data_IF_169011415718
#
_entry.id   IF_169011415718
#
_cell.length_a   1.000
_cell.length_b   1.000
_cell.length_c   1.000
_cell.angle_alpha   90.00
_cell.angle_beta   90.00
_cell.angle_gamma   90.00
#
_symmetry.space_group_name_H-M   'P 1'
#
loop_
_entity.id
_entity.type
_entity.pdbx_description
1 polymer ?
2 polymer ?
#
# COMPACT_ATOMS: atom_id res chain seq x y z
N UNK A 3 -24.11 -31.75 11.29
CA UNK A 3 -23.46 -31.32 10.04
C UNK A 3 -22.91 -29.89 10.09
N UNK A 4 -21.66 -29.72 9.67
CA UNK A 4 -20.99 -28.42 9.78
C UNK A 4 -21.74 -27.38 8.96
N UNK A 5 -22.00 -26.24 9.53
CA UNK A 5 -22.89 -25.25 8.89
C UNK A 5 -22.18 -24.33 7.90
N UNK A 6 -21.45 -24.93 6.97
CA UNK A 6 -20.72 -24.13 5.96
C UNK A 6 -21.74 -23.30 5.19
N UNK A 7 -22.96 -23.83 5.05
CA UNK A 7 -24.05 -23.12 4.33
C UNK A 7 -24.24 -21.74 4.95
N UNK A 8 -24.33 -21.67 6.28
CA UNK A 8 -24.63 -20.39 6.95
C UNK A 8 -23.57 -19.34 6.61
N UNK A 9 -22.31 -19.73 6.51
CA UNK A 9 -21.25 -18.79 6.11
C UNK A 9 -21.49 -18.30 4.71
N UNK A 10 -21.59 -19.23 3.76
CA UNK A 10 -21.58 -18.87 2.36
C UNK A 10 -22.88 -18.21 1.92
N UNK A 11 -23.99 -18.47 2.60
CA UNK A 11 -25.27 -17.99 2.12
C UNK A 11 -25.82 -16.83 2.95
N UNK A 12 -25.03 -16.29 3.88
CA UNK A 12 -25.49 -15.21 4.75
C UNK A 12 -25.99 -14.03 3.93
N UNK A 13 -26.87 -13.23 4.53
CA UNK A 13 -27.43 -12.13 3.77
C UNK A 13 -26.38 -11.08 3.46
N UNK A 14 -25.69 -10.57 4.47
CA UNK A 14 -24.57 -9.67 4.25
C UNK A 14 -23.33 -10.16 4.98
N UNK A 15 -22.19 -9.80 4.41
CA UNK A 15 -20.90 -10.13 4.98
C UNK A 15 -20.34 -8.94 5.77
N UNK A 16 -19.29 -9.19 6.53
CA UNK A 16 -18.68 -8.14 7.33
C UNK A 16 -17.72 -7.30 6.49
N UNK A 17 -17.51 -6.06 6.95
CA UNK A 17 -16.36 -5.31 6.47
C UNK A 17 -15.10 -6.04 6.89
N UNK A 18 -14.08 -5.92 6.04
CA UNK A 18 -12.86 -6.68 6.26
C UNK A 18 -12.13 -6.21 7.51
N UNK A 19 -12.32 -4.96 7.94
CA UNK A 19 -11.64 -4.54 9.17
C UNK A 19 -12.27 -5.20 10.39
N UNK A 20 -13.55 -5.57 10.28
CA UNK A 20 -14.24 -6.26 11.37
C UNK A 20 -14.77 -7.64 10.93
N UNK A 21 -13.95 -8.42 10.20
CA UNK A 21 -14.34 -9.72 9.64
C UNK A 21 -15.03 -10.62 10.64
N UNK A 22 -15.87 -11.53 10.18
CA UNK A 22 -16.43 -12.44 11.15
C UNK A 22 -15.58 -13.71 11.19
N UNK A 23 -15.77 -14.48 12.24
CA UNK A 23 -15.13 -15.78 12.36
C UNK A 23 -16.16 -16.73 12.93
N UNK A 24 -16.49 -17.77 12.20
CA UNK A 24 -17.31 -18.83 12.77
C UNK A 24 -16.41 -20.02 13.09
N UNK A 25 -16.23 -20.29 14.38
CA UNK A 25 -15.64 -21.57 14.77
C UNK A 25 -16.58 -22.66 14.27
N UNK A 26 -16.02 -23.79 13.87
CA UNK A 26 -16.79 -24.91 13.32
C UNK A 26 -16.25 -26.16 13.98
N UNK A 27 -17.04 -26.79 14.83
CA UNK A 27 -16.55 -27.95 15.60
C UNK A 27 -17.66 -28.98 15.85
N UNK A 28 -17.30 -30.14 16.41
CA UNK A 28 -18.27 -31.21 16.77
C UNK A 28 -19.37 -31.33 15.72
N UNK A 29 -18.97 -31.54 14.47
CA UNK A 29 -19.94 -31.59 13.36
C UNK A 29 -19.39 -32.43 12.22
N UNK A 30 -20.27 -32.94 11.36
CA UNK A 30 -19.83 -33.70 10.20
C UNK A 30 -19.62 -32.72 9.05
N UNK A 31 -18.46 -32.77 8.42
CA UNK A 31 -18.12 -31.81 7.37
C UNK A 31 -18.25 -32.46 6.01
N UNK A 32 -19.21 -32.00 5.22
CA UNK A 32 -19.35 -32.41 3.82
C UNK A 32 -18.99 -31.20 2.99
N UNK A 33 -17.74 -31.13 2.54
CA UNK A 33 -17.31 -29.97 1.76
C UNK A 33 -17.93 -29.94 0.37
N UNK A 34 -18.71 -30.94 -0.06
CA UNK A 34 -19.36 -30.81 -1.38
C UNK A 34 -20.40 -29.70 -1.35
N UNK A 35 -20.96 -29.44 -0.18
CA UNK A 35 -21.86 -28.32 0.08
C UNK A 35 -21.26 -27.02 -0.46
N UNK A 36 -19.93 -26.90 -0.35
CA UNK A 36 -19.27 -25.71 -0.84
C UNK A 36 -19.47 -25.56 -2.34
N UNK A 37 -19.30 -26.66 -3.08
CA UNK A 37 -19.25 -26.54 -4.54
C UNK A 37 -20.48 -25.83 -5.07
N UNK A 38 -21.64 -26.18 -4.51
CA UNK A 38 -22.93 -25.61 -5.00
C UNK A 38 -23.15 -24.24 -4.36
N UNK A 39 -22.26 -23.28 -4.62
CA UNK A 39 -22.43 -21.89 -4.12
C UNK A 39 -21.99 -20.90 -5.20
N UNK A 40 -22.31 -21.19 -6.48
CA UNK A 40 -21.97 -20.32 -7.65
C UNK A 40 -20.47 -20.40 -8.01
N UNK A 41 -20.08 -20.23 -9.29
CA UNK A 41 -18.66 -20.22 -9.69
C UNK A 41 -17.80 -19.31 -8.81
N UNK A 42 -16.64 -19.81 -8.36
CA UNK A 42 -15.78 -19.02 -7.46
C UNK A 42 -14.64 -18.36 -8.25
N UNK A 43 -14.48 -17.04 -8.11
CA UNK A 43 -13.39 -16.33 -8.78
C UNK A 43 -12.04 -16.81 -8.29
N UNK A 44 -12.01 -17.47 -7.15
CA UNK A 44 -10.78 -17.92 -6.52
C UNK A 44 -11.11 -19.09 -5.60
N UNK A 45 -10.25 -20.10 -5.60
CA UNK A 45 -10.43 -21.25 -4.71
C UNK A 45 -9.04 -21.88 -4.62
N UNK A 46 -8.18 -21.25 -3.82
CA UNK A 46 -6.77 -21.61 -3.77
C UNK A 46 -6.49 -22.06 -2.36
N UNK A 47 -6.31 -23.36 -2.17
CA UNK A 47 -5.99 -23.86 -0.84
C UNK A 47 -4.49 -23.80 -0.62
N UNK A 48 -4.08 -24.20 0.58
CA UNK A 48 -2.73 -23.96 1.09
C UNK A 48 -2.47 -25.04 2.11
N UNK A 49 -1.54 -25.93 1.80
CA UNK A 49 -1.22 -27.02 2.69
C UNK A 49 -2.17 -28.19 2.63
N UNK A 50 -3.08 -28.22 1.66
CA UNK A 50 -4.08 -29.28 1.63
C UNK A 50 -4.68 -29.33 0.24
N UNK A 51 -4.95 -30.52 -0.25
CA UNK A 51 -5.65 -30.61 -1.52
C UNK A 51 -7.14 -30.48 -1.27
N UNK A 52 -7.85 -29.59 -1.98
CA UNK A 52 -9.29 -29.49 -1.76
C UNK A 52 -10.03 -30.77 -2.09
N UNK A 53 -9.46 -31.60 -2.96
CA UNK A 53 -10.13 -32.80 -3.41
C UNK A 53 -10.01 -33.94 -2.43
N UNK A 54 -9.32 -33.75 -1.29
CA UNK A 54 -9.15 -34.80 -0.31
C UNK A 54 -9.82 -34.46 1.01
N UNK A 55 -10.52 -33.31 1.09
CA UNK A 55 -11.00 -32.77 2.37
C UNK A 55 -11.97 -33.70 3.09
N UNK A 56 -12.70 -34.57 2.38
CA UNK A 56 -13.57 -35.48 3.09
C UNK A 56 -12.83 -36.65 3.70
N UNK A 57 -11.56 -36.86 3.34
CA UNK A 57 -10.73 -37.88 3.97
C UNK A 57 -10.06 -37.38 5.26
N UNK A 58 -10.11 -36.08 5.54
CA UNK A 58 -9.30 -35.48 6.61
C UNK A 58 -10.13 -35.16 7.85
N UNK A 59 -9.52 -35.28 9.02
CA UNK A 59 -10.15 -34.97 10.30
C UNK A 59 -9.38 -33.86 10.99
N UNK A 60 -10.07 -32.76 11.32
CA UNK A 60 -9.46 -31.61 11.97
C UNK A 60 -10.05 -31.37 13.37
N UNK A 61 -9.28 -30.77 14.27
CA UNK A 61 -9.87 -30.53 15.58
C UNK A 61 -10.67 -29.24 15.63
N UNK A 62 -10.42 -28.30 14.72
CA UNK A 62 -11.23 -27.10 14.52
C UNK A 62 -11.21 -26.77 13.05
N UNK A 63 -12.27 -26.12 12.60
CA UNK A 63 -12.24 -25.39 11.34
C UNK A 63 -12.69 -23.98 11.67
N UNK A 64 -11.93 -22.99 11.23
CA UNK A 64 -12.37 -21.63 11.36
C UNK A 64 -12.82 -21.09 10.00
N UNK A 65 -13.94 -20.40 10.01
CA UNK A 65 -14.51 -19.82 8.80
C UNK A 65 -14.49 -18.32 8.98
N UNK A 66 -13.58 -17.62 8.31
CA UNK A 66 -13.59 -16.16 8.33
C UNK A 66 -14.29 -15.64 7.08
N UNK A 67 -14.92 -14.48 7.21
CA UNK A 67 -15.75 -14.00 6.08
C UNK A 67 -15.76 -12.48 6.04
N UNK A 68 -15.67 -11.91 4.84
CA UNK A 68 -15.62 -10.44 4.69
C UNK A 68 -15.80 -10.04 3.24
N UNK A 69 -15.87 -8.73 2.96
CA UNK A 69 -15.96 -8.24 1.56
C UNK A 69 -14.82 -7.26 1.26
N UNK A 70 -14.14 -7.43 0.13
CA UNK A 70 -13.09 -6.57 -0.37
C UNK A 70 -13.36 -6.35 -1.85
N UNK A 71 -12.58 -5.45 -2.47
CA UNK A 71 -12.75 -5.24 -3.94
C UNK A 71 -11.95 -6.28 -4.73
N UNK A 72 -12.23 -6.42 -6.03
CA UNK A 72 -11.59 -7.46 -6.87
C UNK A 72 -10.07 -7.48 -6.82
N UNK A 73 -9.43 -6.36 -7.14
CA UNK A 73 -7.94 -6.36 -7.22
C UNK A 73 -7.32 -6.78 -5.88
N UNK A 74 -8.02 -6.56 -4.75
CA UNK A 74 -7.39 -6.90 -3.48
C UNK A 74 -7.46 -8.37 -3.11
N UNK A 75 -8.27 -9.19 -3.80
CA UNK A 75 -8.29 -10.61 -3.46
C UNK A 75 -6.88 -11.21 -3.46
N UNK A 76 -5.98 -10.65 -4.27
CA UNK A 76 -4.58 -11.10 -4.21
C UNK A 76 -4.02 -11.01 -2.80
N UNK A 77 -4.57 -10.16 -1.96
CA UNK A 77 -3.91 -9.92 -0.69
C UNK A 77 -4.36 -10.89 0.40
N UNK A 78 -5.37 -11.70 0.12
CA UNK A 78 -5.79 -12.73 1.06
C UNK A 78 -4.99 -13.99 0.79
N UNK A 79 -3.74 -13.99 1.20
CA UNK A 79 -2.86 -15.13 0.92
C UNK A 79 -1.63 -15.00 1.79
N UNK A 80 -1.01 -16.12 2.20
CA UNK A 80 0.09 -16.04 3.16
C UNK A 80 1.19 -15.13 2.64
N UNK A 81 1.90 -14.52 3.56
CA UNK A 81 2.99 -13.68 3.13
C UNK A 81 2.69 -12.43 2.32
N UNK A 82 1.43 -12.15 2.05
CA UNK A 82 1.06 -10.95 1.29
C UNK A 82 1.38 -9.65 2.04
N UNK A 83 1.40 -8.56 1.28
CA UNK A 83 1.73 -7.24 1.81
C UNK A 83 0.78 -6.19 1.21
N UNK A 84 0.49 -5.14 1.98
CA UNK A 84 -0.40 -4.06 1.50
C UNK A 84 -1.52 -3.67 2.44
N UNK A 85 -2.27 -2.62 2.13
CA UNK A 85 -3.40 -2.12 2.96
C UNK A 85 -4.20 -3.27 3.55
N UNK A 86 -4.78 -4.11 2.69
CA UNK A 86 -5.67 -5.17 3.25
C UNK A 86 -4.87 -6.20 4.03
N UNK A 87 -3.84 -6.81 3.42
CA UNK A 87 -3.15 -7.89 4.12
C UNK A 87 -2.50 -7.43 5.44
N UNK A 88 -2.00 -6.19 5.51
CA UNK A 88 -1.30 -5.73 6.70
C UNK A 88 -2.19 -5.02 7.71
N UNK A 89 -3.34 -4.46 7.32
CA UNK A 89 -4.14 -3.76 8.31
C UNK A 89 -5.53 -4.37 8.58
N UNK A 90 -6.06 -5.20 7.69
CA UNK A 90 -7.38 -5.78 7.88
C UNK A 90 -7.32 -7.27 8.19
N UNK A 91 -6.74 -8.08 7.30
CA UNK A 91 -6.73 -9.52 7.46
C UNK A 91 -5.37 -10.07 7.02
N UNK A 92 -4.49 -10.35 7.99
CA UNK A 92 -3.20 -11.00 7.76
C UNK A 92 -3.36 -12.51 7.89
N UNK A 93 -2.75 -13.27 6.94
CA UNK A 93 -2.66 -14.71 7.10
C UNK A 93 -1.25 -15.11 7.56
N UNK A 94 -1.11 -16.13 8.40
CA UNK A 94 0.23 -16.55 8.80
C UNK A 94 0.96 -17.25 7.67
N UNK A 95 2.29 -17.34 7.81
CA UNK A 95 3.10 -17.84 6.69
C UNK A 95 2.99 -19.34 6.54
N UNK A 96 2.67 -20.07 7.62
CA UNK A 96 2.43 -21.52 7.62
C UNK A 96 0.95 -21.86 7.52
N UNK A 97 0.24 -21.22 6.62
CA UNK A 97 -1.20 -21.31 6.62
C UNK A 97 -1.64 -22.64 6.02
N UNK A 98 -2.63 -23.25 6.62
CA UNK A 98 -3.24 -24.47 6.10
C UNK A 98 -4.74 -24.24 6.02
N UNK A 99 -5.27 -24.10 4.80
CA UNK A 99 -6.65 -23.75 4.60
C UNK A 99 -6.89 -23.22 3.19
N UNK A 100 -8.09 -22.71 2.98
CA UNK A 100 -8.52 -22.33 1.64
C UNK A 100 -9.06 -20.91 1.63
N UNK A 101 -8.82 -20.23 0.52
CA UNK A 101 -9.40 -18.93 0.29
C UNK A 101 -10.30 -19.01 -0.92
N UNK A 102 -11.53 -18.54 -0.76
CA UNK A 102 -12.63 -18.73 -1.69
C UNK A 102 -13.25 -17.36 -1.88
N UNK A 103 -13.19 -16.81 -3.07
CA UNK A 103 -13.75 -15.50 -3.32
C UNK A 103 -14.65 -15.56 -4.55
N UNK A 104 -15.60 -14.64 -4.62
CA UNK A 104 -16.55 -14.60 -5.72
C UNK A 104 -17.17 -13.22 -5.82
N UNK A 105 -17.40 -12.82 -7.07
CA UNK A 105 -17.97 -11.53 -7.36
C UNK A 105 -19.37 -11.44 -6.78
N UNK A 106 -19.64 -10.37 -6.03
CA UNK A 106 -20.97 -10.14 -5.46
C UNK A 106 -21.42 -8.74 -5.79
N UNK A 107 -21.06 -8.28 -6.98
CA UNK A 107 -21.62 -7.04 -7.52
C UNK A 107 -23.13 -7.00 -7.35
N UNK A 108 -23.80 -8.14 -7.48
CA UNK A 108 -25.26 -8.15 -7.44
C UNK A 108 -25.83 -7.93 -6.05
N UNK A 109 -25.14 -8.37 -4.98
CA UNK A 109 -25.69 -8.22 -3.64
C UNK A 109 -25.12 -7.02 -2.87
N UNK A 110 -24.03 -6.42 -3.32
CA UNK A 110 -23.37 -5.42 -2.47
C UNK A 110 -23.18 -4.08 -3.16
N UNK A 111 -23.18 -4.06 -4.49
CA UNK A 111 -23.11 -2.80 -5.22
C UNK A 111 -24.47 -2.13 -5.24
N UNK A 112 -24.49 -0.82 -5.02
CA UNK A 112 -25.70 -0.03 -5.10
C UNK A 112 -25.41 1.24 -5.89
N UNK A 113 -26.47 1.80 -6.49
CA UNK A 113 -26.28 2.85 -7.48
C UNK A 113 -25.95 4.20 -6.83
N UNK A 114 -26.34 4.36 -5.56
CA UNK A 114 -26.00 5.59 -4.82
C UNK A 114 -24.72 5.43 -4.01
N UNK A 115 -24.05 4.27 -4.13
CA UNK A 115 -22.80 4.03 -3.39
C UNK A 115 -23.03 3.27 -2.10
N UNK A 116 -22.49 2.05 -1.99
CA UNK A 116 -22.62 1.26 -0.74
C UNK A 116 -21.48 1.63 0.21
N UNK A 117 -21.71 2.59 1.09
CA UNK A 117 -20.62 3.09 1.99
C UNK A 117 -20.57 2.28 3.30
N UNK A 118 -21.31 1.18 3.40
CA UNK A 118 -21.29 0.45 4.66
C UNK A 118 -20.17 -0.59 4.72
N UNK A 119 -19.53 -0.89 3.60
CA UNK A 119 -18.41 -1.83 3.57
C UNK A 119 -17.10 -1.03 3.65
N UNK A 120 -16.36 -1.18 4.75
CA UNK A 120 -15.23 -0.30 5.02
C UNK A 120 -13.93 -1.07 5.25
N UNK A 121 -12.82 -0.45 4.86
CA UNK A 121 -11.49 -1.00 5.06
C UNK A 121 -10.68 -0.08 5.97
N UNK A 122 -9.73 -0.63 6.69
CA UNK A 122 -8.81 0.20 7.46
C UNK A 122 -7.72 0.68 6.54
N UNK A 123 -7.49 1.99 6.55
CA UNK A 123 -6.64 2.66 5.58
C UNK A 123 -5.16 2.67 5.98
N UNK A 124 -4.86 2.75 7.28
CA UNK A 124 -3.50 2.83 7.81
C UNK A 124 -3.47 2.33 9.25
N UNK A 125 -2.30 1.85 9.69
CA UNK A 125 -2.16 1.31 11.05
C UNK A 125 -0.69 1.26 11.44
N UNK A 126 -0.30 2.02 12.46
CA UNK A 126 1.09 2.13 12.90
C UNK A 126 1.84 0.78 12.93
N UNK A 127 1.16 -0.32 13.31
CA UNK A 127 1.80 -1.64 13.30
C UNK A 127 0.89 -2.66 12.64
N UNK A 128 1.51 -3.59 11.93
CA UNK A 128 0.72 -4.51 11.14
C UNK A 128 -0.02 -5.48 12.06
N UNK A 129 -1.05 -6.13 11.54
CA UNK A 129 -1.74 -7.13 12.36
C UNK A 129 -0.91 -8.39 12.49
N UNK A 130 -0.85 -8.96 13.74
CA UNK A 130 -0.36 -10.34 13.91
C UNK A 130 -1.29 -11.20 13.06
N UNK A 131 -0.87 -12.37 12.58
CA UNK A 131 -1.80 -13.18 11.79
C UNK A 131 -3.08 -13.46 12.56
N UNK A 132 -4.20 -13.36 11.87
CA UNK A 132 -5.56 -13.59 12.37
C UNK A 132 -6.01 -12.56 13.39
N UNK A 133 -5.29 -11.46 13.56
CA UNK A 133 -5.68 -10.39 14.48
C UNK A 133 -6.78 -9.54 13.84
N UNK A 134 -7.55 -8.88 14.70
CA UNK A 134 -8.69 -8.06 14.31
C UNK A 134 -8.63 -6.77 15.13
N UNK A 135 -8.89 -5.63 14.48
CA UNK A 135 -8.75 -4.33 15.13
C UNK A 135 -10.00 -3.50 14.84
N UNK A 136 -10.88 -3.35 15.83
CA UNK A 136 -12.19 -2.68 15.56
C UNK A 136 -12.10 -1.18 15.82
N UNK A 137 -10.90 -0.65 16.06
CA UNK A 137 -10.71 0.78 16.41
C UNK A 137 -11.24 1.75 15.37
N UNK A 138 -11.50 2.99 15.80
CA UNK A 138 -11.95 4.07 14.89
C UNK A 138 -11.32 5.37 15.39
N UNK A 139 -10.14 5.31 16.00
CA UNK A 139 -9.49 6.50 16.62
C UNK A 139 -8.90 7.43 15.56
N UNK A 140 -9.23 8.72 15.62
CA UNK A 140 -8.70 9.70 14.66
C UNK A 140 -7.21 9.85 14.89
N UNK A 141 -6.48 10.15 13.82
CA UNK A 141 -5.02 10.24 13.93
C UNK A 141 -4.59 11.66 13.61
N UNK A 142 -3.63 12.17 14.38
CA UNK A 142 -3.18 13.56 14.30
C UNK A 142 -1.75 13.59 13.76
N UNK A 143 -1.60 13.96 12.49
CA UNK A 143 -0.27 14.27 12.00
C UNK A 143 0.25 15.55 12.65
N UNK A 144 -0.66 16.48 12.94
CA UNK A 144 -0.30 17.76 13.53
C UNK A 144 0.04 17.67 15.00
N UNK A 145 1.25 18.08 15.35
CA UNK A 145 1.69 18.11 16.75
C UNK A 145 0.82 19.05 17.57
N UNK A 147 -4.14 17.14 18.98
CA UNK A 147 -5.16 18.19 19.05
C UNK A 147 -6.27 17.94 18.03
N UNK A 148 -6.80 16.71 18.01
CA UNK A 148 -7.83 16.34 16.99
C UNK A 148 -9.23 16.47 17.57
N UNK A 149 -9.45 16.00 18.80
CA UNK A 149 -10.79 15.99 19.44
C UNK A 149 -11.75 15.17 18.55
N UNK A 150 -12.98 15.65 18.33
CA UNK A 150 -13.92 14.96 17.44
C UNK A 150 -13.91 15.56 16.04
N UNK A 151 -12.79 16.18 15.65
CA UNK A 151 -12.70 16.87 14.33
C UNK A 151 -11.71 16.14 13.42
N UNK A 152 -12.19 15.47 12.39
CA UNK A 152 -11.28 14.84 11.40
C UNK A 152 -11.12 15.84 10.26
N UNK A 153 -10.01 16.58 10.26
CA UNK A 153 -9.85 17.65 9.27
C UNK A 153 -8.63 17.52 8.37
N UNK A 154 -7.75 18.52 8.38
CA UNK A 154 -6.61 18.54 7.42
C UNK A 154 -5.54 17.55 7.89
N UNK A 155 -4.97 17.76 9.08
CA UNK A 155 -3.95 16.83 9.61
C UNK A 155 -4.62 15.89 10.61
N UNK A 156 -5.95 15.90 10.66
CA UNK A 156 -6.69 14.91 11.49
C UNK A 156 -7.27 13.87 10.54
N UNK A 157 -7.09 12.59 10.84
CA UNK A 157 -7.35 11.53 9.87
C UNK A 157 -8.21 10.43 10.51
N UNK A 158 -9.31 10.11 9.85
CA UNK A 158 -10.11 8.95 10.23
C UNK A 158 -9.46 7.71 9.59
N UNK A 159 -9.36 6.59 10.32
CA UNK A 159 -8.59 5.45 9.80
C UNK A 159 -9.38 4.44 8.95
N UNK A 160 -10.71 4.51 8.88
CA UNK A 160 -11.48 3.65 7.99
C UNK A 160 -11.95 4.46 6.80
N UNK A 161 -12.09 3.80 5.65
CA UNK A 161 -12.63 4.40 4.44
C UNK A 161 -13.70 3.47 3.86
N UNK A 162 -14.44 3.97 2.87
CA UNK A 162 -15.56 3.23 2.30
C UNK A 162 -15.28 2.90 0.85
N UNK A 163 -15.46 1.63 0.51
CA UNK A 163 -15.34 1.23 -0.90
C UNK A 163 -16.37 1.95 -1.76
N UNK A 164 -17.59 2.15 -1.23
CA UNK A 164 -18.61 2.85 -1.97
C UNK A 164 -18.90 2.19 -3.30
N UNK A 165 -19.33 0.93 -3.23
CA UNK A 165 -19.50 0.13 -4.43
C UNK A 165 -20.67 0.65 -5.28
N UNK A 166 -20.49 0.57 -6.60
CA UNK A 166 -21.52 1.00 -7.57
C UNK A 166 -21.53 -0.03 -8.71
N UNK A 167 -22.69 -0.40 -9.27
CA UNK A 167 -22.74 -1.46 -10.29
C UNK A 167 -21.88 -1.16 -11.53
N UNK A 168 -21.55 0.11 -11.78
CA UNK A 168 -20.82 0.42 -13.01
C UNK A 168 -19.31 0.43 -12.83
N UNK A 169 -18.82 -0.02 -11.67
CA UNK A 169 -17.38 -0.12 -11.46
C UNK A 169 -16.82 -1.32 -12.20
N UNK A 170 -15.60 -1.16 -12.72
CA UNK A 170 -14.93 -2.29 -13.35
C UNK A 170 -14.66 -3.41 -12.37
N UNK A 171 -14.56 -4.64 -12.89
CA UNK A 171 -14.52 -5.83 -12.04
C UNK A 171 -13.39 -5.74 -11.01
N UNK A 172 -12.44 -4.83 -11.25
CA UNK A 172 -11.37 -4.62 -10.29
C UNK A 172 -11.86 -3.99 -9.00
N UNK A 173 -12.89 -3.16 -9.08
CA UNK A 173 -13.44 -2.47 -7.91
C UNK A 173 -14.84 -2.96 -7.59
N UNK A 174 -15.21 -4.15 -8.02
CA UNK A 174 -16.50 -4.65 -7.58
C UNK A 174 -16.38 -5.41 -6.26
N UNK A 175 -17.48 -5.53 -5.50
CA UNK A 175 -17.42 -6.27 -4.24
C UNK A 175 -17.25 -7.76 -4.48
N UNK A 176 -16.43 -8.38 -3.63
CA UNK A 176 -16.17 -9.80 -3.68
C UNK A 176 -16.31 -10.35 -2.28
N UNK A 177 -17.07 -11.43 -2.14
CA UNK A 177 -17.25 -12.07 -0.85
C UNK A 177 -16.15 -13.11 -0.67
N UNK A 178 -15.44 -13.04 0.44
CA UNK A 178 -14.37 -13.99 0.70
C UNK A 178 -14.79 -14.84 1.88
N UNK A 179 -14.59 -16.14 1.76
CA UNK A 179 -14.52 -17.03 2.90
C UNK A 179 -13.11 -17.61 2.95
N UNK A 180 -12.44 -17.42 4.06
CA UNK A 180 -11.18 -18.08 4.34
C UNK A 180 -11.52 -19.16 5.32
N UNK A 181 -11.13 -20.40 5.02
CA UNK A 181 -11.34 -21.57 5.89
C UNK A 181 -9.98 -21.99 6.42
N UNK A 182 -9.84 -22.05 7.74
CA UNK A 182 -8.56 -22.40 8.37
C UNK A 182 -8.73 -23.75 9.05
N UNK A 183 -7.97 -24.74 8.61
CA UNK A 183 -8.05 -26.08 9.16
C UNK A 183 -6.97 -26.24 10.22
N UNK A 184 -7.38 -26.40 11.47
CA UNK A 184 -6.43 -26.44 12.58
C UNK A 184 -6.24 -27.87 13.05
N UNK A 185 -4.98 -28.24 13.36
CA UNK A 185 -4.61 -29.62 13.71
C UNK A 185 -3.90 -29.72 15.06
N UNK A 186 -4.64 -30.01 16.12
CA UNK A 186 -4.04 -30.20 17.44
C UNK A 186 -3.97 -31.68 17.83
N UNK A 187 -3.64 -31.92 19.11
CA UNK A 187 -3.59 -33.31 19.62
C UNK A 187 -4.97 -33.67 20.16
N UNK A 188 -5.82 -32.66 20.41
CA UNK A 188 -7.20 -32.91 20.86
C UNK A 188 -7.93 -33.78 19.84
N UNK A 189 -8.72 -34.78 20.27
CA UNK A 189 -9.49 -35.63 19.34
C UNK A 189 -10.13 -34.83 18.20
N UNK A 190 -9.90 -35.26 16.95
CA UNK A 190 -10.46 -34.53 15.78
C UNK A 190 -11.99 -34.54 15.83
N UNK A 191 -12.61 -33.36 15.70
CA UNK A 191 -14.05 -33.25 15.81
C UNK A 191 -14.71 -32.74 14.53
N UNK A 192 -13.95 -32.46 13.48
CA UNK A 192 -14.54 -32.13 12.18
C UNK A 192 -14.01 -33.19 11.21
N UNK A 193 -14.87 -34.09 10.78
CA UNK A 193 -14.48 -35.13 9.84
C UNK A 193 -15.45 -35.16 8.67
N UNK A 194 -15.17 -36.04 7.72
CA UNK A 194 -16.10 -36.33 6.66
C UNK A 194 -17.24 -37.21 7.12
N UNK A 195 -17.98 -37.78 6.18
CA UNK A 195 -18.93 -38.88 6.44
C UNK A 195 -18.50 -40.21 5.82
N UNK B 1 4.09 22.69 9.23
CA UNK B 1 4.87 22.67 10.47
C UNK B 1 5.83 21.48 10.52
N UNK B 2 5.64 20.54 9.59
CA UNK B 2 6.50 19.36 9.54
C UNK B 2 7.79 19.74 8.84
N UNK B 3 8.92 19.39 9.45
CA UNK B 3 10.20 19.81 8.90
C UNK B 3 11.16 18.64 8.94
N UNK B 4 11.77 18.35 7.79
CA UNK B 4 12.80 17.31 7.64
C UNK B 4 14.08 17.95 7.11
N UNK B 5 15.12 17.96 7.92
CA UNK B 5 16.40 18.55 7.57
C UNK B 5 17.38 17.41 7.38
N UNK B 6 17.95 17.30 6.17
CA UNK B 6 18.99 16.32 5.86
C UNK B 6 20.36 16.94 6.02
N UNK B 7 21.39 16.10 6.01
CA UNK B 7 22.74 16.55 6.29
C UNK B 7 23.70 15.40 6.03
N UNK B 8 24.95 15.73 5.70
CA UNK B 8 26.00 14.76 5.49
C UNK B 8 26.62 14.81 4.11
N UNK B 9 25.89 15.30 3.13
CA UNK B 9 26.38 15.34 1.75
C UNK B 9 27.77 15.89 1.59
N UNK B 10 28.60 15.14 0.88
CA UNK B 10 30.01 15.56 0.64
C UNK B 10 30.53 14.80 -0.58
N UNK B 11 31.63 15.28 -1.15
CA UNK B 11 32.27 14.56 -2.27
C UNK B 11 33.06 13.41 -1.68
N UNK B 12 32.84 12.21 -2.21
CA UNK B 12 33.54 11.00 -1.72
C UNK B 12 34.12 10.25 -2.91
N UNK B 13 35.24 9.58 -2.73
CA UNK B 13 35.82 8.71 -3.74
C UNK B 13 35.08 7.37 -3.78
N UNK B 14 34.99 6.68 -4.93
CA UNK B 14 34.39 5.33 -4.92
C UNK B 14 35.17 4.40 -3.98
N UNK B 15 34.45 3.43 -3.42
CA UNK B 15 34.93 2.67 -2.28
C UNK B 15 34.68 3.33 -0.95
N UNK B 16 34.44 4.64 -0.94
CA UNK B 16 34.34 5.41 0.27
C UNK B 16 33.05 5.12 1.02
N UNK B 17 32.89 5.83 2.14
CA UNK B 17 31.78 5.63 3.06
C UNK B 17 31.36 6.99 3.59
N UNK B 18 30.10 7.06 4.05
CA UNK B 18 29.53 8.34 4.42
C UNK B 18 28.21 8.05 5.12
N UNK B 19 27.87 8.85 6.14
CA UNK B 19 26.64 8.67 6.90
C UNK B 19 25.78 9.93 6.75
N UNK B 20 24.61 9.80 6.10
CA UNK B 20 23.66 10.91 6.01
C UNK B 20 22.77 10.97 7.25
N UNK B 21 22.26 12.16 7.53
CA UNK B 21 21.46 12.37 8.74
C UNK B 21 20.19 13.14 8.42
N UNK B 22 19.09 12.74 9.05
CA UNK B 22 17.81 13.46 8.95
C UNK B 22 17.37 13.91 10.33
N UNK B 23 16.90 15.15 10.47
CA UNK B 23 16.30 15.60 11.73
C UNK B 23 14.83 15.91 11.53
N UNK B 24 13.99 15.39 12.40
CA UNK B 24 12.57 15.49 12.16
C UNK B 24 11.90 16.31 13.25
N UNK B 25 10.79 16.95 12.88
CA UNK B 25 10.03 17.75 13.82
C UNK B 25 8.72 18.13 13.16
N UNK B 26 7.71 18.37 13.98
CA UNK B 26 6.43 18.79 13.48
C UNK B 26 5.42 17.69 13.35
N UNK B 27 5.75 16.48 13.79
CA UNK B 27 4.87 15.31 13.82
C UNK B 27 5.45 14.33 14.82
N UNK B 28 4.64 13.37 15.23
CA UNK B 28 5.16 12.40 16.18
C UNK B 28 5.93 11.36 15.38
N UNK B 29 7.22 11.63 15.24
CA UNK B 29 8.23 10.76 14.63
C UNK B 29 8.03 9.31 15.03
N UNK B 30 7.72 9.11 16.30
CA UNK B 30 7.62 7.79 16.88
C UNK B 30 6.60 6.90 16.19
N UNK B 31 5.72 7.46 15.36
CA UNK B 31 4.69 6.65 14.73
C UNK B 31 5.02 6.20 13.31
N UNK B 32 5.82 6.95 12.56
CA UNK B 32 5.94 6.78 11.12
C UNK B 32 7.08 5.86 10.68
N UNK B 33 6.86 5.17 9.56
CA UNK B 33 7.96 4.65 8.78
C UNK B 33 8.66 5.83 8.12
N UNK B 34 9.97 5.73 7.91
CA UNK B 34 10.77 6.83 7.37
C UNK B 34 11.57 6.30 6.19
N UNK B 35 11.58 7.05 5.09
CA UNK B 35 12.17 6.58 3.85
C UNK B 35 13.33 7.48 3.46
N UNK B 36 14.20 6.96 2.61
CA UNK B 36 15.15 7.75 1.84
C UNK B 36 14.87 7.59 0.35
N UNK B 37 14.91 8.69 -0.40
CA UNK B 37 14.72 8.72 -1.84
C UNK B 37 15.85 9.54 -2.47
N UNK B 38 16.32 9.14 -3.63
CA UNK B 38 17.42 9.90 -4.24
C UNK B 38 17.06 10.36 -5.64
N UNK B 39 17.64 11.50 -6.05
CA UNK B 39 17.39 12.16 -7.33
C UNK B 39 18.71 12.10 -8.10
N UNK B 40 18.80 11.11 -9.01
CA UNK B 40 19.99 10.75 -9.78
C UNK B 40 20.16 11.80 -10.88
N UNK B 41 21.39 12.09 -11.33
CA UNK B 41 21.55 12.93 -12.53
C UNK B 41 21.05 12.23 -13.79
N UNK B 42 20.14 12.89 -14.50
CA UNK B 42 19.47 12.37 -15.68
C UNK B 42 18.24 11.50 -15.43
N UNK B 43 18.28 10.62 -14.41
CA UNK B 43 17.39 9.47 -14.34
C UNK B 43 16.25 9.59 -13.33
N UNK B 44 15.98 10.78 -12.78
CA UNK B 44 14.78 11.00 -11.99
C UNK B 44 14.84 10.49 -10.54
N UNK B 45 13.66 10.26 -9.95
CA UNK B 45 13.53 9.85 -8.55
C UNK B 45 13.77 8.35 -8.34
N UNK B 46 14.56 8.00 -7.33
CA UNK B 46 14.86 6.59 -7.04
C UNK B 46 14.64 6.32 -5.55
N UNK B 47 13.63 5.51 -5.22
CA UNK B 47 13.45 5.04 -3.85
C UNK B 47 14.66 4.23 -3.40
N UNK B 48 15.03 4.40 -2.13
CA UNK B 48 16.25 3.81 -1.60
C UNK B 48 15.94 2.81 -0.49
N UNK B 49 15.38 3.30 0.61
CA UNK B 49 15.26 2.49 1.79
C UNK B 49 14.14 3.04 2.68
N UNK B 50 13.66 2.18 3.58
CA UNK B 50 12.65 2.57 4.56
C UNK B 50 12.90 1.76 5.81
N UNK B 51 12.49 2.32 6.95
CA UNK B 51 12.66 1.68 8.26
C UNK B 51 11.39 1.90 9.10
N UNK B 52 10.91 0.82 9.71
CA UNK B 52 9.67 0.85 10.48
C UNK B 52 9.76 1.82 11.66
N UNK B 53 8.61 2.12 12.29
CA UNK B 53 8.56 3.15 13.33
C UNK B 53 9.48 2.82 14.51
N UNK B 54 9.70 1.54 14.78
CA UNK B 54 10.53 1.10 15.90
C UNK B 54 11.90 0.58 15.51
N UNK B 55 12.29 0.66 14.23
CA UNK B 55 13.58 0.17 13.82
C UNK B 55 13.66 -1.33 13.60
N UNK B 56 12.57 -2.08 13.79
CA UNK B 56 12.62 -3.52 13.64
C UNK B 56 12.56 -4.03 12.21
N UNK B 57 12.13 -3.21 11.28
CA UNK B 57 12.00 -3.63 9.90
C UNK B 57 12.64 -2.59 9.00
N UNK B 58 13.39 -3.07 8.02
CA UNK B 58 14.17 -2.20 7.16
C UNK B 58 14.08 -2.83 5.78
N UNK B 59 13.76 -2.06 4.75
CA UNK B 59 13.92 -2.65 3.44
C UNK B 59 14.69 -1.71 2.54
N UNK B 60 15.09 -2.25 1.38
CA UNK B 60 16.11 -1.64 0.55
C UNK B 60 15.84 -1.88 -0.93
N UNK B 61 16.23 -0.92 -1.74
CA UNK B 61 16.21 -1.11 -3.18
C UNK B 61 17.33 -2.06 -3.57
N UNK B 62 17.14 -2.82 -4.64
CA UNK B 62 18.13 -3.83 -5.00
C UNK B 62 19.48 -3.18 -5.30
N UNK B 63 19.45 -1.97 -5.86
CA UNK B 63 20.67 -1.29 -6.24
C UNK B 63 21.51 -0.96 -5.03
N UNK B 64 21.00 -1.20 -3.84
CA UNK B 64 21.57 -0.66 -2.60
C UNK B 64 21.78 -1.72 -1.53
N UNK B 65 21.30 -2.95 -1.73
CA UNK B 65 21.23 -3.93 -0.66
C UNK B 65 22.61 -4.37 -0.15
N UNK B 66 22.80 -4.33 1.15
CA UNK B 66 24.08 -4.78 1.64
C UNK B 66 25.25 -3.88 1.31
N UNK B 67 24.99 -2.69 0.75
CA UNK B 67 25.95 -1.58 0.83
C UNK B 67 25.45 -0.37 1.62
N UNK B 68 24.13 -0.23 1.85
CA UNK B 68 23.55 0.88 2.59
C UNK B 68 22.82 0.34 3.82
N UNK B 69 22.81 1.09 4.92
CA UNK B 69 22.18 0.62 6.17
C UNK B 69 21.36 1.76 6.74
N UNK B 70 20.02 1.62 6.71
CA UNK B 70 19.11 2.61 7.25
C UNK B 70 18.92 2.37 8.74
N UNK B 71 18.75 3.44 9.52
CA UNK B 71 18.57 3.22 10.94
C UNK B 71 17.96 4.48 11.58
N UNK B 72 17.52 4.34 12.82
CA UNK B 72 16.92 5.52 13.42
C UNK B 72 17.16 5.51 14.92
N UNK B 73 16.91 6.67 15.51
CA UNK B 73 17.11 6.92 16.93
C UNK B 73 15.95 7.82 17.33
N UNK B 74 14.85 7.23 17.79
CA UNK B 74 13.68 8.06 18.05
C UNK B 74 13.93 9.03 19.19
N UNK B 75 14.77 8.64 20.16
CA UNK B 75 15.04 9.55 21.27
C UNK B 75 15.59 10.88 20.78
N UNK B 76 16.30 10.87 19.64
CA UNK B 76 16.79 12.09 19.02
C UNK B 76 15.94 12.54 17.83
N UNK B 77 14.86 11.82 17.53
CA UNK B 77 13.98 12.12 16.39
C UNK B 77 14.81 12.19 15.10
N UNK B 78 15.69 11.22 14.95
CA UNK B 78 16.68 11.24 13.89
C UNK B 78 16.56 9.99 13.04
N UNK B 79 17.03 10.11 11.82
CA UNK B 79 17.03 9.03 10.85
C UNK B 79 18.32 9.17 10.05
N UNK B 80 19.07 8.09 9.96
CA UNK B 80 20.40 8.05 9.38
C UNK B 80 20.41 7.07 8.24
N UNK B 81 21.33 7.27 7.30
CA UNK B 81 21.56 6.32 6.21
C UNK B 81 23.06 6.17 6.07
N UNK B 82 23.60 5.04 6.52
CA UNK B 82 25.03 4.77 6.50
C UNK B 82 25.38 4.14 5.17
N UNK B 83 26.35 4.72 4.49
CA UNK B 83 26.72 4.31 3.14
C UNK B 83 28.13 3.72 3.14
N UNK B 84 28.31 2.61 2.42
CA UNK B 84 29.60 1.97 2.28
C UNK B 84 29.78 1.57 0.83
N UNK B 85 31.04 1.45 0.43
CA UNK B 85 31.37 0.89 -0.87
C UNK B 85 30.79 1.76 -1.99
N UNK B 86 30.82 3.08 -1.80
CA UNK B 86 30.05 3.99 -2.65
C UNK B 86 30.46 3.82 -4.11
N UNK B 87 29.53 4.15 -5.01
CA UNK B 87 29.78 4.00 -6.44
C UNK B 87 29.29 5.22 -7.21
N UNK B 88 29.81 5.37 -8.44
CA UNK B 88 29.34 6.43 -9.34
C UNK B 88 27.82 6.46 -9.40
N UNK B 89 27.20 5.28 -9.51
CA UNK B 89 25.76 5.23 -9.61
C UNK B 89 25.09 5.91 -8.42
N UNK B 90 25.78 6.01 -7.27
CA UNK B 90 25.15 6.56 -6.06
C UNK B 90 25.18 8.07 -6.00
N UNK B 91 25.82 8.73 -6.97
CA UNK B 91 25.82 10.19 -7.02
C UNK B 91 24.39 10.69 -7.22
N UNK B 92 23.90 11.45 -6.24
CA UNK B 92 22.50 11.86 -6.27
C UNK B 92 22.22 12.85 -5.15
N UNK B 93 21.05 13.48 -5.25
CA UNK B 93 20.52 14.33 -4.19
C UNK B 93 19.68 13.41 -3.31
N UNK B 94 20.06 13.27 -2.04
CA UNK B 94 19.45 12.26 -1.17
C UNK B 94 18.41 12.93 -0.30
N UNK B 95 17.17 12.48 -0.42
CA UNK B 95 16.06 13.09 0.28
C UNK B 95 15.67 12.26 1.48
N UNK B 96 15.19 12.92 2.52
CA UNK B 96 14.62 12.26 3.68
C UNK B 96 13.11 12.47 3.65
N UNK B 97 12.36 11.39 3.68
CA UNK B 97 10.94 11.42 3.34
C UNK B 97 10.14 10.73 4.42
N UNK B 98 8.97 11.30 4.78
CA UNK B 98 7.99 10.59 5.63
C UNK B 98 6.66 10.50 4.90
N UNK B 99 5.99 9.35 4.99
CA UNK B 99 4.74 9.17 4.25
C UNK B 99 3.59 9.92 4.87
N UNK B 100 2.58 10.20 4.05
CA UNK B 100 1.35 10.85 4.49
C UNK B 100 0.84 10.22 5.76
N UNK B 101 0.70 8.85 5.77
CA UNK B 101 0.04 8.05 6.82
C UNK B 101 1.06 7.21 7.57
N UNK B 102 0.74 6.80 8.81
CA UNK B 102 1.57 5.81 9.50
C UNK B 102 1.34 4.40 8.96
N UNK B 103 2.14 3.47 9.46
CA UNK B 103 2.08 2.12 8.92
C UNK B 103 3.23 1.85 7.98
N UNK B 104 3.61 0.58 7.86
CA UNK B 104 4.87 0.24 7.19
C UNK B 104 4.72 0.39 5.68
N UNK B 105 3.53 0.13 5.17
CA UNK B 105 3.31 0.12 3.73
C UNK B 105 2.65 1.38 3.22
N UNK B 106 2.72 2.48 3.96
CA UNK B 106 2.21 3.76 3.44
C UNK B 106 2.89 4.13 2.13
N UNK B 107 2.08 4.44 1.11
CA UNK B 107 2.60 4.56 -0.26
C UNK B 107 2.56 5.99 -0.79
N UNK B 108 2.37 6.97 0.05
CA UNK B 108 2.25 8.37 -0.37
C UNK B 108 3.22 9.15 0.48
N UNK B 109 4.04 9.97 -0.16
CA UNK B 109 5.02 10.75 0.57
C UNK B 109 4.69 12.24 0.40
N UNK B 110 4.15 12.84 1.46
CA UNK B 110 3.88 14.27 1.41
C UNK B 110 4.95 15.13 2.06
N UNK B 111 5.95 14.55 2.72
CA UNK B 111 6.96 15.33 3.45
C UNK B 111 8.35 14.96 2.99
N UNK B 112 9.12 15.96 2.54
CA UNK B 112 10.42 15.76 1.92
C UNK B 112 11.39 16.83 2.41
N UNK B 113 12.58 16.42 2.76
CA UNK B 113 13.57 17.38 3.15
C UNK B 113 14.04 18.09 1.90
N UNK B 114 15.04 18.95 2.08
CA UNK B 114 15.59 19.67 0.94
C UNK B 114 16.57 18.81 0.17
N UNK B 115 17.08 17.77 0.79
CA UNK B 115 18.03 16.97 0.05
C UNK B 115 19.45 17.46 0.23
N UNK B 116 20.37 16.50 0.27
CA UNK B 116 21.79 16.71 0.56
C UNK B 116 22.61 16.03 -0.54
N UNK B 117 23.28 16.84 -1.36
CA UNK B 117 24.02 16.34 -2.53
C UNK B 117 25.15 15.38 -2.15
N UNK B 118 25.18 14.19 -2.76
CA UNK B 118 26.19 13.18 -2.49
C UNK B 118 26.88 12.81 -3.80
N UNK B 119 28.18 13.11 -3.92
CA UNK B 119 28.90 12.97 -5.18
C UNK B 119 30.05 11.98 -5.02
N UNK B 120 30.14 11.02 -5.94
CA UNK B 120 31.17 10.01 -5.88
C UNK B 120 32.05 10.19 -7.11
N UNK B 121 33.31 10.51 -6.89
CA UNK B 121 34.23 10.76 -7.99
C UNK B 121 35.65 10.71 -7.47
N UNK B 122 36.54 10.13 -8.28
CA UNK B 122 37.96 9.97 -7.95
C UNK B 122 38.69 11.29 -7.66
N UNK B 125 12.62 0.93 -12.37
CA UNK B 125 12.33 2.04 -13.29
C UNK B 125 10.96 1.89 -13.97
N UNK B 126 10.05 2.80 -13.65
CA UNK B 126 8.81 2.93 -14.39
C UNK B 126 9.05 3.97 -15.49
N UNK B 127 8.33 3.83 -16.61
CA UNK B 127 8.60 4.59 -17.83
C UNK B 127 7.65 5.78 -18.01
N UNK B 128 8.22 6.95 -18.24
CA UNK B 128 7.49 8.20 -18.42
C UNK B 128 7.95 8.90 -19.69
N UNK B 129 7.06 9.61 -20.38
CA UNK B 129 7.52 10.54 -21.42
C UNK B 129 8.50 11.56 -20.84
N UNK B 130 9.65 11.75 -21.52
CA UNK B 130 10.66 12.68 -21.04
C UNK B 130 10.12 14.11 -20.95
N UNK B 131 9.58 14.62 -22.05
CA UNK B 131 9.03 15.97 -22.14
C UNK B 131 7.64 15.92 -22.76
N UNK B 132 6.74 16.79 -22.31
CA UNK B 132 5.42 16.89 -22.91
C UNK B 132 5.04 18.36 -22.94
N UNK B 133 4.10 18.70 -23.81
CA UNK B 133 3.85 20.10 -24.15
C UNK B 133 2.37 20.29 -24.46
N UNK B 134 1.75 21.24 -23.75
CA UNK B 134 0.40 21.69 -24.06
C UNK B 134 0.31 23.20 -24.04
N UNK B 135 -0.89 23.72 -24.47
CA UNK B 135 -1.05 25.16 -24.51
C UNK B 135 -2.03 25.61 -23.46
N UNK B 136 -1.82 26.83 -22.88
CA UNK B 136 -2.65 27.27 -21.74
C UNK B 136 -4.13 27.08 -21.95
N UNK B 137 -4.75 26.27 -21.09
CA UNK B 137 -6.16 25.97 -21.21
C UNK B 137 -6.41 24.58 -21.75
N UNK B 138 -5.50 24.08 -22.60
CA UNK B 138 -5.61 22.72 -23.13
C UNK B 138 -5.34 21.67 -22.04
N UNK B 139 -5.39 20.39 -22.42
CA UNK B 139 -5.29 19.29 -21.45
C UNK B 139 -4.22 18.31 -21.92
N UNK B 140 -3.15 18.18 -21.13
CA UNK B 140 -2.12 17.17 -21.37
C UNK B 140 -2.36 15.98 -20.44
N UNK B 141 -1.79 14.84 -20.81
CA UNK B 141 -1.73 13.67 -19.94
C UNK B 141 -0.31 13.09 -20.00
N UNK B 142 0.04 12.35 -18.95
CA UNK B 142 1.40 11.86 -18.73
C UNK B 142 1.34 10.38 -18.39
N UNK B 143 2.13 9.57 -19.08
CA UNK B 143 2.05 8.13 -18.91
C UNK B 143 2.99 7.67 -17.81
N UNK B 144 2.66 6.52 -17.23
CA UNK B 144 3.45 5.89 -16.17
C UNK B 144 3.27 4.39 -16.38
N UNK B 145 4.21 3.80 -17.12
CA UNK B 145 4.09 2.35 -17.46
C UNK B 145 5.03 1.51 -16.58
N UNK B 146 4.46 0.51 -15.90
CA UNK B 146 5.29 -0.41 -15.11
C UNK B 146 4.94 -1.83 -15.44
N UNK B 147 4.76 -2.66 -14.42
CA UNK B 147 4.44 -4.10 -14.62
C UNK B 147 3.17 -4.47 -13.86
N UNK B 148 2.88 -5.78 -13.78
CA UNK B 148 1.71 -6.27 -13.02
C UNK B 148 2.22 -6.59 -11.62
N UNK B 149 3.46 -6.19 -11.30
CA UNK B 149 4.04 -6.40 -9.95
C UNK B 149 4.26 -5.05 -9.28
N UNK B 150 4.03 -3.94 -10.00
CA UNK B 150 4.14 -2.57 -9.42
C UNK B 150 2.82 -1.84 -9.71
N UNK B 151 2.74 -1.13 -10.84
CA UNK B 151 1.53 -0.30 -11.15
C UNK B 151 0.32 -1.23 -11.27
N UNK B 152 0.37 -2.21 -12.16
CA UNK B 152 -0.76 -3.11 -12.37
C UNK B 152 -1.11 -4.00 -11.18
N UNK B 153 -0.27 -4.02 -10.14
CA UNK B 153 -0.49 -4.90 -9.00
C UNK B 153 -1.31 -4.26 -7.90
N UNK B 154 -1.17 -2.95 -7.73
CA UNK B 154 -1.78 -2.31 -6.55
C UNK B 154 -2.48 -1.00 -6.87
N UNK B 155 -3.26 -0.51 -5.91
CA UNK B 155 -4.00 0.75 -6.09
C UNK B 155 -3.26 1.88 -5.39
N UNK B 156 -1.92 1.81 -5.35
CA UNK B 156 -1.11 2.81 -4.61
C UNK B 156 -0.21 3.58 -5.57
N UNK B 157 -0.80 4.22 -6.57
CA UNK B 157 -0.04 5.03 -7.52
C UNK B 157 -0.13 6.49 -7.10
N UNK B 158 1.02 7.17 -7.09
CA UNK B 158 1.09 8.56 -6.70
C UNK B 158 1.85 9.39 -7.74
N UNK B 159 1.48 10.65 -7.83
CA UNK B 159 2.14 11.61 -8.67
C UNK B 159 2.68 12.73 -7.78
N UNK B 160 3.84 13.26 -8.15
CA UNK B 160 4.51 14.29 -7.38
C UNK B 160 4.92 15.38 -8.33
N UNK B 161 4.72 16.63 -7.95
CA UNK B 161 5.15 17.76 -8.75
C UNK B 161 6.40 18.36 -8.10
N UNK B 162 7.22 19.02 -8.92
CA UNK B 162 8.47 19.56 -8.43
C UNK B 162 8.78 20.80 -9.24
N UNK B 163 8.94 21.92 -8.57
CA UNK B 163 9.40 23.15 -9.19
C UNK B 163 10.86 23.42 -8.83
N UNK B 164 11.56 24.25 -9.59
CA UNK B 164 13.01 24.37 -9.38
C UNK B 164 13.37 24.83 -7.97
N UNK B 165 14.30 24.11 -7.34
CA UNK B 165 14.78 24.39 -6.01
C UNK B 165 13.89 23.89 -4.91
N UNK B 166 12.78 23.25 -5.23
CA UNK B 166 11.88 22.69 -4.24
C UNK B 166 11.95 21.15 -4.28
N UNK B 167 11.50 20.53 -3.21
CA UNK B 167 11.40 19.08 -3.23
C UNK B 167 10.10 18.70 -3.92
N UNK B 168 9.93 17.42 -4.27
CA UNK B 168 8.62 16.96 -4.72
C UNK B 168 7.48 17.39 -3.80
N UNK B 169 6.37 17.81 -4.42
CA UNK B 169 5.10 18.09 -3.74
C UNK B 169 4.09 17.02 -4.16
N UNK B 170 3.47 16.34 -3.18
CA UNK B 170 2.53 15.25 -3.49
C UNK B 170 1.20 15.83 -3.98
N UNK B 171 0.80 15.50 -5.22
CA UNK B 171 -0.40 16.04 -5.87
C UNK B 171 -1.45 14.98 -6.17
N UNK B 172 -1.06 13.72 -6.28
CA UNK B 172 -2.04 12.65 -6.42
C UNK B 172 -1.57 11.45 -5.63
N UNK B 173 -2.49 10.83 -4.91
CA UNK B 173 -2.14 9.63 -4.11
C UNK B 173 -3.21 8.55 -4.28
N UNK B 174 -2.88 7.29 -3.97
CA UNK B 174 -3.86 6.16 -4.08
C UNK B 174 -4.59 6.22 -5.44
N UNK B 175 -3.88 6.42 -6.55
CA UNK B 175 -4.45 6.42 -7.94
C UNK B 175 -5.34 7.65 -8.21
N UNK B 176 -6.40 7.88 -7.41
CA UNK B 176 -7.37 8.95 -7.75
C UNK B 176 -7.58 9.97 -6.62
N UNK B 177 -6.69 10.07 -5.64
CA UNK B 177 -7.00 11.00 -4.56
C UNK B 177 -6.13 12.24 -4.63
N UNK B 178 -6.60 13.31 -4.00
CA UNK B 178 -5.99 14.64 -4.08
C UNK B 178 -5.86 15.20 -2.67
N UNK B 179 -4.65 15.48 -2.19
CA UNK B 179 -4.53 16.14 -0.89
C UNK B 179 -5.05 17.57 -0.93
N UNK B 180 -5.48 18.04 0.25
CA UNK B 180 -6.11 19.35 0.38
C UNK B 180 -5.28 20.43 -0.26
N UNK B 181 -5.90 21.20 -1.15
CA UNK B 181 -5.28 22.34 -1.78
C UNK B 181 -4.84 22.07 -3.20
N UNK B 182 -4.69 20.80 -3.59
CA UNK B 182 -4.44 20.50 -5.00
C UNK B 182 -5.75 20.79 -5.74
N UNK B 183 -5.72 21.63 -6.78
CA UNK B 183 -6.95 21.93 -7.52
C UNK B 183 -7.32 20.80 -8.48
N UNK B 184 -8.60 20.68 -8.77
CA UNK B 184 -9.09 19.48 -9.41
C UNK B 184 -8.85 19.45 -10.92
N UNK B 185 -8.10 20.41 -11.47
CA UNK B 185 -7.64 20.22 -12.85
C UNK B 185 -6.49 19.25 -12.94
N UNK B 186 -6.06 18.66 -11.81
CA UNK B 186 -5.12 17.54 -11.78
C UNK B 186 -5.91 16.27 -11.49
N UNK B 187 -5.97 15.37 -12.44
CA UNK B 187 -6.60 14.08 -12.17
C UNK B 187 -5.64 12.96 -12.52
N UNK B 188 -5.92 11.79 -11.95
CA UNK B 188 -5.09 10.60 -12.18
C UNK B 188 -5.94 9.38 -12.43
N UNK B 189 -5.42 8.48 -13.27
CA UNK B 189 -6.14 7.23 -13.63
C UNK B 189 -5.14 6.09 -13.77
N UNK B 190 -5.62 4.88 -14.08
CA UNK B 190 -4.76 3.69 -14.19
C UNK B 190 -5.48 2.60 -14.98
N UNK B 191 -4.85 2.11 -16.05
CA UNK B 191 -5.41 0.98 -16.84
C UNK B 191 -4.26 0.03 -17.16
N UNK B 192 -4.43 -1.23 -16.79
CA UNK B 192 -3.33 -2.18 -16.96
C UNK B 192 -2.16 -1.75 -16.11
N UNK B 193 -0.99 -1.74 -16.70
CA UNK B 193 0.23 -1.37 -15.96
C UNK B 193 0.57 0.10 -16.25
N UNK B 194 -0.40 0.89 -16.71
CA UNK B 194 -0.13 2.31 -17.07
C UNK B 194 -1.03 3.26 -16.30
N UNK B 195 -0.43 4.12 -15.48
CA UNK B 195 -1.17 5.13 -14.75
C UNK B 195 -0.92 6.47 -15.39
N UNK B 196 -1.94 7.33 -15.47
CA UNK B 196 -1.84 8.58 -16.21
C UNK B 196 -2.24 9.77 -15.35
N UNK B 197 -1.42 10.83 -15.40
CA UNK B 197 -1.75 12.11 -14.82
C UNK B 197 -2.22 13.01 -15.95
N UNK B 198 -3.42 13.58 -15.80
CA UNK B 198 -4.01 14.49 -16.78
C UNK B 198 -4.18 15.86 -16.13
N UNK B 199 -3.82 16.91 -16.86
CA UNK B 199 -3.94 18.28 -16.36
C UNK B 199 -4.79 19.09 -17.33
N UNK B 200 -5.93 19.57 -16.85
CA UNK B 200 -6.77 20.47 -17.63
C UNK B 200 -6.46 21.91 -17.27
N UNK B 201 -7.17 22.84 -17.91
CA UNK B 201 -7.21 24.24 -17.54
C UNK B 201 -5.84 24.81 -17.22
N UNK B 202 -4.87 24.39 -18.06
CA UNK B 202 -3.43 24.48 -17.84
C UNK B 202 -2.93 25.91 -17.59
N UNK B 203 -2.47 26.17 -16.36
CA UNK B 203 -1.81 27.43 -16.03
C UNK B 203 -0.30 27.32 -16.29
N UNK B 204 0.36 28.48 -16.44
CA UNK B 204 1.80 28.46 -16.69
C UNK B 204 2.59 28.16 -15.42
N UNK B 205 1.90 28.16 -14.28
CA UNK B 205 2.55 27.78 -13.00
C UNK B 205 2.64 26.26 -12.95
N UNK B 206 2.39 25.59 -14.07
CA UNK B 206 2.47 24.11 -14.13
C UNK B 206 3.61 23.78 -15.09
N UNK B 207 4.52 24.74 -15.31
CA UNK B 207 5.72 24.46 -16.12
C UNK B 207 6.61 23.87 -15.05
N UNK B 208 6.74 22.55 -15.01
CA UNK B 208 7.48 21.87 -13.92
C UNK B 208 7.81 20.42 -14.29
N UNK B 209 8.20 19.64 -13.29
CA UNK B 209 8.45 18.23 -13.51
C UNK B 209 7.44 17.40 -12.73
N UNK B 210 7.15 16.21 -13.27
CA UNK B 210 6.05 15.36 -12.81
C UNK B 210 6.52 13.92 -12.73
N UNK B 211 6.29 13.30 -11.57
CA UNK B 211 6.89 12.02 -11.21
C UNK B 211 5.81 11.09 -10.69
N UNK B 212 5.88 9.83 -11.08
CA UNK B 212 4.94 8.89 -10.47
C UNK B 212 5.68 7.91 -9.57
N UNK B 213 4.90 7.30 -8.69
CA UNK B 213 5.47 6.29 -7.82
C UNK B 213 4.41 5.23 -7.60
N UNK B 214 4.82 3.97 -7.59
CA UNK B 214 3.92 2.88 -7.24
C UNK B 214 4.52 2.01 -6.15
N UNK B 215 3.67 1.51 -5.26
CA UNK B 215 4.05 0.34 -4.49
C UNK B 215 4.54 -0.74 -5.45
N UNK B 216 5.57 -1.48 -5.06
CA UNK B 216 6.10 -2.53 -5.91
C UNK B 216 6.14 -3.87 -5.20
N UNK B 217 5.33 -4.05 -4.16
CA UNK B 217 5.30 -5.31 -3.43
C UNK B 217 6.50 -5.45 -2.51
N UNK B 218 6.46 -6.53 -1.70
CA UNK B 218 7.38 -6.67 -0.58
C UNK B 218 7.34 -5.30 0.11
N UNK B 219 8.40 -4.67 0.54
CA UNK B 219 8.17 -3.35 1.14
C UNK B 219 9.01 -2.31 0.39
N UNK B 220 8.55 -1.99 -0.81
CA UNK B 220 9.38 -1.55 -1.91
C UNK B 220 8.60 -0.61 -2.81
N UNK B 221 9.27 0.44 -3.30
CA UNK B 221 8.64 1.40 -4.18
C UNK B 221 9.52 1.72 -5.38
N UNK B 222 8.89 2.28 -6.43
CA UNK B 222 9.58 2.66 -7.68
C UNK B 222 8.93 3.91 -8.30
N UNK B 223 9.76 4.75 -8.95
CA UNK B 223 9.41 6.04 -9.56
C UNK B 223 9.68 6.03 -11.08
N UNK B 224 9.68 7.25 -11.71
CA UNK B 224 10.03 7.52 -13.12
C UNK B 224 10.70 8.87 -13.44
N UNK B 225 10.30 9.64 -14.49
CA UNK B 225 10.64 11.07 -14.68
C UNK B 225 10.12 11.84 -15.93
N UNK B 226 9.39 12.97 -15.79
CA UNK B 226 8.80 13.69 -16.95
C UNK B 226 8.53 15.22 -16.92
N UNK B 227 8.99 15.98 -17.94
CA UNK B 227 8.96 17.46 -17.94
C UNK B 227 7.82 18.03 -18.78
N UNK B 228 7.10 19.00 -18.24
CA UNK B 228 6.07 19.70 -19.00
C UNK B 228 6.54 21.13 -19.31
N UNK B 229 6.40 21.51 -20.57
CA UNK B 229 6.57 22.91 -20.98
C UNK B 229 5.21 23.40 -21.46
N UNK B 230 4.65 24.38 -20.75
CA UNK B 230 3.48 25.11 -21.23
C UNK B 230 3.95 26.11 -22.28
N UNK B 231 3.53 25.89 -23.53
CA UNK B 231 4.02 26.72 -24.63
C UNK B 231 3.48 28.13 -24.47
N UNK B 232 4.39 29.10 -24.36
CA UNK B 232 4.00 30.48 -24.12
C UNK B 232 4.42 31.35 -25.30
#
# INVERSE_FOLDING_TARGET
TNLCPFDEVFNATRFASVYAWNRKRISNCVADYSVLYNFAPFFAFKCYGVSPTKLNDLCFTNVYADSFVIRGNEVSQIAPGQTGNIADYNYKLPDDFTGCVIAWNSNKLDSKVGGNYNYRYRLFRKSNLKPFERDISTEIYQAGNKPCNGVAGVNCYFPLQSYGFRPTYGVGHQPYRVVVLSFELLHAPATVCGPKKS
EVQLVESGGVVVQPGGSLRLSCAASGFTFDDYAMHWVRQVPGKGLEWVSLISWDGGSRDYADSVKGRFTISRDNSKNALYLQMHSLRLEDTALYYCVRPVYPGYSSSEFDSWGQGTMVTVSSQAVLTQPRSVSGSPGQSVTISCTGTISDVGAYNYVSWYQQHPGKAPKLIIYDVIERPSGVPDRFSGSKSGNTASLTISGLQAEDEADYHCCSYAGNYTWMFGGGTTLTVL
#
